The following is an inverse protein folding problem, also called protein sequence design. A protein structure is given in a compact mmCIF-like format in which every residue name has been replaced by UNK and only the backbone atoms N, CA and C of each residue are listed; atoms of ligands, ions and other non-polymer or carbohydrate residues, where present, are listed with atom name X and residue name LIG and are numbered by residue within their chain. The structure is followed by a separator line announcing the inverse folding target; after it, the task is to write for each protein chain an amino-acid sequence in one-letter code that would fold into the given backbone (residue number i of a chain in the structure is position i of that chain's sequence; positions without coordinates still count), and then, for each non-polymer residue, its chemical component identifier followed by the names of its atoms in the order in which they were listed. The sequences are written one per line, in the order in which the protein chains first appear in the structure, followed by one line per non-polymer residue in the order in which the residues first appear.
data_IF_239612085733
#
_entry.id   IF_239612085733
#
_cell.length_a   1.000
_cell.length_b   1.000
_cell.length_c   1.000
_cell.angle_alpha   90.00
_cell.angle_beta   90.00
_cell.angle_gamma   90.00
#
_symmetry.space_group_name_H-M   'P 1'
#
loop_
_entity.id
_entity.type
_entity.pdbx_description
1 polymer ?
#
# COMPACT_ATOMS: atom_id res chain seq x y z
N UNK A 1 10.14 -4.53 -30.87
CA UNK A 1 10.52 -3.84 -29.61
C UNK A 1 10.87 -5.33 -28.73
N UNK A 2 11.97 -4.98 -28.04
CA UNK A 2 12.25 -5.13 -26.49
C UNK A 2 11.03 -4.80 -25.71
N UNK A 3 10.04 -5.50 -25.38
CA UNK A 3 9.48 -5.38 -24.04
C UNK A 3 10.33 -5.18 -23.27
N UNK A 4 10.14 -3.67 -22.14
CA UNK A 4 11.07 -3.41 -20.93
C UNK A 4 10.54 -4.73 -20.02
N UNK A 5 12.25 -4.79 -19.24
CA UNK A 5 11.85 -6.57 -18.57
C UNK A 5 10.88 -5.23 -16.75
N UNK A 6 9.74 -6.07 -16.62
CA UNK A 6 9.52 -5.35 -15.39
C UNK A 6 10.05 -5.73 -14.07
N UNK A 7 10.64 -4.66 -13.24
CA UNK A 7 11.82 -4.74 -11.90
C UNK A 7 10.47 -4.55 -10.58
N UNK A 8 11.40 -5.99 -9.68
CA UNK A 8 10.43 -6.01 -8.69
C UNK A 8 10.27 -4.55 -8.09
N UNK A 9 11.28 -3.80 -7.80
CA UNK A 9 11.32 -2.48 -7.10
C UNK A 9 10.64 -1.38 -7.58
N UNK A 10 10.08 -1.58 -9.11
CA UNK A 10 8.90 -0.90 -9.60
C UNK A 10 7.48 -1.20 -8.84
N UNK A 11 7.40 -2.27 -8.58
CA UNK A 11 5.85 -3.14 -8.55
C UNK A 11 6.01 -2.94 -6.89
N UNK A 12 7.00 -2.36 -6.34
CA UNK A 12 6.93 -2.18 -4.91
C UNK A 12 6.80 -0.76 -4.93
N UNK A 13 7.58 0.11 -5.45
CA UNK A 13 7.54 1.37 -5.38
C UNK A 13 5.65 1.59 -5.54
N UNK A 14 5.34 0.76 -6.33
CA UNK A 14 3.60 1.08 -7.24
C UNK A 14 2.77 0.69 -5.72
N UNK A 15 2.62 -0.63 -5.27
CA UNK A 15 1.87 -0.95 -4.19
C UNK A 15 1.83 0.13 -2.54
N UNK A 16 3.05 1.10 -2.96
CA UNK A 16 3.15 1.60 -1.94
C UNK A 16 3.17 3.13 -1.88
N UNK A 17 3.02 3.33 -2.98
CA UNK A 17 2.56 4.64 -3.64
C UNK A 17 0.83 4.84 -3.65
N UNK A 18 0.20 3.83 -2.99
CA UNK A 18 -1.41 3.65 -2.29
C UNK A 18 -1.75 4.79 -1.36
N UNK A 19 -3.02 5.17 -1.63
CA UNK A 19 -4.20 5.98 -0.40
C UNK A 19 -3.61 6.04 0.67
N UNK A 20 -3.43 7.60 1.49
CA UNK A 20 -3.29 7.70 2.78
C UNK A 20 -4.22 6.47 4.03
N UNK A 21 -5.47 6.79 3.49
CA UNK A 21 -6.32 5.33 4.16
C UNK A 21 -5.61 3.95 4.39
N UNK A 22 -4.87 3.17 2.87
CA UNK A 22 -4.49 2.13 3.14
C UNK A 22 -3.07 2.24 3.95
N UNK A 23 -1.80 3.44 3.73
CA UNK A 23 -0.97 3.09 4.20
C UNK A 23 -0.50 2.97 5.70
N UNK A 24 -2.02 3.96 6.34
CA UNK A 24 -2.29 4.20 7.68
C UNK A 24 -2.89 2.55 8.23
N UNK A 25 -3.80 2.18 8.00
CA UNK A 25 -3.83 0.97 8.23
C UNK A 25 -2.59 -0.48 8.00
N UNK A 26 -1.93 -0.18 7.12
CA UNK A 26 -0.66 -0.86 6.97
C UNK A 26 0.18 -0.83 7.73
N UNK A 27 0.25 0.38 8.44
CA UNK A 27 1.50 0.70 9.78
C UNK A 27 0.74 0.06 10.98
N UNK A 28 -0.65 -0.13 10.96
CA UNK A 28 -1.18 -0.02 12.10
C UNK A 28 -0.89 -1.84 11.94
N UNK A 29 -1.19 -2.22 10.88
CA UNK A 29 -1.04 -3.90 11.13
C UNK A 29 0.54 -4.30 11.83
N UNK A 30 1.40 -3.71 10.62
CA UNK A 30 2.69 -3.93 11.05
C UNK A 30 3.23 -3.83 12.28
N UNK A 31 2.86 -2.61 12.49
CA UNK A 31 3.64 -1.80 14.29
C UNK A 31 2.32 -2.58 15.13
N UNK A 32 1.46 -2.65 15.29
CA UNK A 32 0.38 -2.98 15.94
C UNK A 32 0.28 -1.43 16.59
N UNK A 33 0.10 -0.66 16.05
CA UNK A 33 -0.94 0.89 16.21
C UNK A 33 -2.33 0.92 16.12
N UNK A 34 -3.09 1.93 16.23
CA UNK A 34 -4.21 2.39 16.05
C UNK A 34 -4.71 3.24 15.97
N UNK A 35 -3.67 3.97 15.08
CA UNK A 35 -4.46 4.87 14.22
C UNK A 35 -5.54 5.12 13.40
N UNK A 36 -6.34 6.22 13.64
CA UNK A 36 -7.68 6.64 12.38
C UNK A 36 -7.15 6.97 11.76
N UNK A 37 -7.72 6.76 10.42
CA UNK A 37 -7.34 7.25 9.28
C UNK A 37 -7.72 8.96 9.15
N UNK A 38 -9.18 9.38 9.96
CA UNK A 38 -9.36 10.43 9.99
C UNK A 38 -8.81 11.41 11.00
N UNK A 39 -8.06 10.86 11.87
CA UNK A 39 -7.28 11.24 12.78
C UNK A 39 -5.80 12.12 12.92
N UNK A 40 -5.40 11.63 12.08
CA UNK A 40 -3.58 11.60 11.50
C UNK A 40 -3.50 11.97 10.09
N UNK A 41 -2.14 13.17 9.79
CA UNK A 41 -1.68 13.14 8.76
C UNK A 41 -0.58 12.48 8.63
N UNK A 42 -0.54 11.35 7.74
CA UNK A 42 0.78 10.67 7.36
C UNK A 42 1.63 11.69 5.67
N UNK A 43 2.63 11.25 5.98
CA UNK A 43 3.53 11.60 5.18
C UNK A 43 4.66 10.85 4.40
N UNK A 44 4.84 10.29 3.24
CA UNK A 44 6.10 8.94 3.00
C UNK A 44 7.52 10.03 2.86
N UNK A 45 8.22 10.05 3.67
CA UNK A 45 9.43 10.70 3.36
C UNK A 45 10.47 10.44 2.48
N UNK A 46 10.40 8.47 2.24
CA UNK A 46 11.37 8.40 1.89
C UNK A 46 11.00 6.99 0.98
N UNK A 47 10.88 6.75 -0.13
CA UNK A 47 10.26 5.50 -0.86
C UNK A 47 11.16 5.37 -1.81
N UNK A 48 12.36 4.48 -1.52
CA UNK A 48 13.61 4.11 -2.90
C UNK A 48 13.61 2.55 -2.38
N UNK A 49 13.38 2.15 -3.74
CA UNK A 49 13.53 0.53 -4.01
C UNK A 49 14.48 0.19 -5.11
N UNK A 50 15.23 -0.71 -4.59
CA UNK A 50 16.71 -0.91 -5.47
C UNK A 50 16.62 -2.61 -5.95
N UNK A 51 16.77 -3.21 -6.99
CA UNK A 51 16.75 -4.83 -6.95
C UNK A 51 18.16 -4.80 -7.88
N UNK A 52 19.19 -5.21 -7.40
CA UNK A 52 20.43 -5.97 -7.80
C UNK A 52 20.50 -6.75 -9.09
N UNK A 53 21.55 -7.02 -9.93
CA UNK A 53 21.58 -7.90 -11.12
C UNK A 53 21.72 -9.65 -10.34
N UNK A 54 21.37 -9.81 -9.59
CA UNK A 54 21.08 -10.70 -8.86
C UNK A 54 19.91 -11.00 -8.37
N UNK A 55 18.58 -10.23 -8.49
CA UNK A 55 17.32 -10.20 -8.38
C UNK A 55 17.00 -10.22 -6.90
N UNK A 56 18.19 -9.27 -5.84
CA UNK A 56 18.30 -9.18 -4.22
C UNK A 56 17.37 -7.88 -4.67
N UNK A 57 16.38 -7.38 -4.04
CA UNK A 57 15.29 -6.68 -3.74
C UNK A 57 15.78 -5.93 -2.27
N UNK A 58 15.56 -4.60 -2.36
CA UNK A 58 15.84 -4.02 -1.04
C UNK A 58 15.16 -2.81 -1.27
N UNK A 59 14.68 -2.24 -0.14
CA UNK A 59 13.74 -0.98 0.04
C UNK A 59 13.30 -0.49 1.07
N UNK A 60 13.53 0.97 0.89
CA UNK A 60 13.68 1.66 2.32
C UNK A 60 11.88 2.24 1.93
N UNK A 61 11.01 2.36 3.08
CA UNK A 61 10.03 3.23 3.43
C UNK A 61 10.15 3.89 4.95
N UNK A 62 9.89 5.42 4.78
CA UNK A 62 9.84 6.23 5.70
C UNK A 62 7.97 7.09 6.13
N UNK A 63 7.91 7.20 6.97
CA UNK A 63 6.76 7.07 7.44
C UNK A 63 6.73 8.41 8.88
N UNK A 64 6.18 9.24 8.34
CA UNK A 64 5.71 10.34 9.39
C UNK A 64 4.53 10.20 9.45
N UNK A 65 3.94 10.44 10.98
CA UNK A 65 2.28 10.37 11.17
C UNK A 65 2.08 11.78 12.29
N UNK A 66 1.61 12.19 12.01
CA UNK A 66 1.15 13.64 12.85
C UNK A 66 -0.34 13.64 13.85
N UNK A 67 -0.68 13.25 14.92
CA UNK A 67 -1.78 13.16 15.61
C UNK A 67 -2.62 14.49 15.49
N UNK A 68 -3.70 14.99 15.62
CA UNK A 68 -4.30 16.27 15.93
C UNK A 68 -3.79 16.67 17.34
N UNK A 69 -3.13 16.00 18.14
CA UNK A 69 -2.58 16.68 18.82
C UNK A 69 -1.01 17.23 18.95
N UNK A 70 -0.42 17.23 17.36
CA UNK A 70 0.58 17.49 17.06
C UNK A 70 1.79 16.90 17.38
N UNK A 71 1.45 15.28 17.77
CA UNK A 71 2.20 14.74 18.68
C UNK A 71 2.88 13.62 17.13
N UNK A 72 4.09 14.04 16.70
CA UNK A 72 4.85 12.98 15.85
C UNK A 72 5.33 11.53 15.86
N UNK A 73 4.97 10.66 14.92
CA UNK A 73 5.59 9.59 14.93
C UNK A 73 6.07 8.91 14.00
N UNK A 74 7.67 8.97 13.54
CA UNK A 74 8.68 8.22 12.42
C UNK A 74 8.60 6.62 12.61
N UNK A 75 7.87 6.17 11.62
CA UNK A 75 8.20 4.88 11.10
C UNK A 75 8.90 4.42 9.86
N UNK A 76 9.79 3.20 9.77
CA UNK A 76 10.78 2.78 9.14
C UNK A 76 10.35 1.26 8.98
N UNK A 77 10.47 0.95 7.52
CA UNK A 77 10.31 -0.44 7.13
C UNK A 77 11.36 -0.87 6.03
N UNK A 78 11.86 -1.63 6.05
CA UNK A 78 12.86 -2.16 5.33
C UNK A 78 12.28 -3.46 4.82
N UNK A 79 12.66 -3.67 3.50
CA UNK A 79 12.20 -4.63 3.09
C UNK A 79 13.00 -5.49 2.23
N UNK A 80 13.10 -7.07 1.96
CA UNK A 80 14.40 -7.77 1.97
C UNK A 80 13.79 -9.26 1.72
N UNK A 81 14.73 -9.58 0.37
CA UNK A 81 14.44 -10.84 -0.07
C UNK A 81 15.31 -11.81 0.21
N UNK A 82 16.77 -11.58 0.48
CA UNK A 82 17.62 -12.14 1.02
C UNK A 82 18.27 -11.81 2.46
N UNK A 83 18.74 -12.70 3.31
CA UNK A 83 19.36 -12.57 4.78
C UNK A 83 20.41 -11.40 4.01
N UNK A 84 21.10 -10.38 4.81
CA UNK A 84 22.26 -9.57 5.06
C UNK A 84 22.78 -9.12 6.50
N UNK A 85 23.85 -9.78 6.64
CA UNK A 85 24.42 -9.48 7.77
C UNK A 85 24.36 -8.14 8.09
N UNK A 86 24.78 -7.36 7.08
CA UNK A 86 24.98 -5.76 7.62
C UNK A 86 23.88 -5.38 8.07
N UNK A 87 22.59 -5.79 7.57
CA UNK A 87 21.35 -4.73 7.84
C UNK A 87 21.15 -4.73 9.01
N UNK A 88 21.23 -4.82 10.40
CA UNK A 88 21.18 -4.51 11.52
C UNK A 88 22.04 -2.76 11.70
N UNK A 89 23.60 -2.91 11.29
CA UNK A 89 24.18 -1.48 11.16
C UNK A 89 23.18 -0.58 9.92
N UNK A 90 22.88 -0.77 9.36
CA UNK A 90 21.63 -0.17 7.76
C UNK A 90 20.69 0.56 8.84
N UNK A 91 20.15 -0.36 9.54
CA UNK A 91 18.89 -0.01 10.42
C UNK A 91 19.45 1.12 11.18
N UNK A 92 20.30 0.80 11.92
CA UNK A 92 21.35 1.73 12.72
C UNK A 92 21.29 3.15 12.42
N UNK A 93 22.22 2.87 10.87
CA UNK A 93 22.46 4.33 10.41
C UNK A 93 21.10 4.94 9.94
N UNK A 94 20.06 4.50 9.07
CA UNK A 94 18.86 5.06 9.08
C UNK A 94 18.38 5.48 10.39
N UNK A 95 17.98 4.99 11.36
CA UNK A 95 17.46 5.57 12.52
C UNK A 95 17.93 6.70 12.57
N UNK A 96 19.61 7.11 12.89
CA UNK A 96 20.08 7.82 13.22
C UNK A 96 19.78 9.13 12.48
N UNK A 97 20.02 9.09 10.99
CA UNK A 97 19.95 10.07 9.53
C UNK A 97 18.44 10.73 10.18
N UNK A 98 17.35 9.82 10.52
CA UNK A 98 15.74 10.22 10.63
C UNK A 98 16.12 10.75 11.88
N UNK A 99 16.47 10.46 13.10
CA UNK A 99 16.65 11.28 14.40
C UNK A 99 17.21 12.92 14.09
N UNK A 100 18.57 12.55 13.55
CA UNK A 100 19.11 13.90 12.99
C UNK A 100 18.30 15.11 12.47
N UNK A 101 17.56 14.62 11.27
CA UNK A 101 16.18 15.49 10.54
C UNK A 101 15.45 15.95 11.60
N UNK A 102 15.45 15.70 12.79
CA UNK A 102 14.45 16.12 13.79
C UNK A 102 15.16 17.85 14.29
N UNK A 103 16.26 17.25 14.60
CA UNK A 103 17.20 18.44 15.31
C UNK A 103 17.61 19.25 14.98
N UNK A 104 17.51 19.15 13.59
CA UNK A 104 17.53 20.30 12.56
C UNK A 104 16.19 21.57 12.64
N UNK A 105 15.26 21.24 12.97
CA UNK A 105 13.82 21.69 12.81
C UNK A 105 13.64 22.26 14.44
N UNK A 106 14.55 22.09 15.13
CA UNK A 106 14.83 23.47 16.60
C UNK A 106 15.54 24.31 16.31
N UNK A 107 14.94 25.44 16.52
CA UNK A 107 15.93 26.53 15.94
C UNK A 107 16.01 27.16 17.28
N UNK A 108 15.62 26.72 18.64
CA UNK A 108 16.00 27.27 19.81
C UNK A 108 16.41 26.43 20.91
N UNK A 109 17.78 26.54 21.02
CA UNK A 109 18.48 25.55 21.74
C UNK A 109 19.15 26.35 23.26
N UNK A 110 17.93 26.10 24.25
CA UNK A 110 17.86 26.19 25.24
C UNK A 110 18.50 25.06 25.85
N UNK A 111 18.44 23.97 25.72
CA UNK A 111 19.12 23.08 26.45
C UNK A 111 20.38 22.39 26.29
N UNK A 112 21.24 22.14 27.35
CA UNK A 112 22.29 21.62 26.98
C UNK A 112 22.51 19.83 26.66
N UNK A 113 21.70 19.62 26.77
CA UNK A 113 21.49 17.90 25.98
C UNK A 113 20.20 18.37 24.57
N UNK A 114 20.97 17.58 23.76
CA UNK A 114 20.79 17.18 22.59
C UNK A 114 19.77 15.78 22.08
N UNK A 115 18.42 15.47 22.12
CA UNK A 115 17.55 14.42 22.25
C UNK A 115 17.18 14.14 20.75
N UNK A 116 17.80 12.94 20.23
CA UNK A 116 17.23 12.12 19.04
C UNK A 116 16.29 10.90 18.83
N UNK A 117 15.36 11.17 18.74
CA UNK A 117 14.63 10.05 18.54
C UNK A 117 14.43 9.35 17.27
N UNK A 118 14.19 8.33 17.68
CA UNK A 118 14.73 6.96 16.67
C UNK A 118 13.34 6.58 15.87
N UNK A 119 13.06 6.56 14.84
CA UNK A 119 11.53 5.96 14.20
C UNK A 119 11.26 4.29 15.07
N UNK A 120 10.32 4.06 14.76
CA UNK A 120 9.67 2.78 15.12
C UNK A 120 10.08 2.22 13.80
N UNK A 121 10.91 1.11 13.91
CA UNK A 121 11.65 0.18 12.88
C UNK A 121 11.06 -1.54 12.44
N UNK A 122 10.91 -1.77 11.31
CA UNK A 122 10.92 -2.71 11.25
C UNK A 122 12.06 -3.52 9.98
N UNK A 123 12.11 -4.80 9.69
CA UNK A 123 12.28 -5.51 8.60
C UNK A 123 11.60 -6.71 8.22
N UNK A 124 11.19 -6.27 6.90
CA UNK A 124 10.40 -7.61 6.37
C UNK A 124 11.15 -8.40 5.40
N UNK A 125 11.02 -9.68 5.37
CA UNK A 125 11.11 -10.35 4.20
C UNK A 125 10.21 -11.16 4.12
N UNK A 126 10.31 -11.46 2.35
CA UNK A 126 9.48 -12.02 1.91
C UNK A 126 9.70 -13.33 1.77
N UNK A 127 10.78 -13.77 1.73
CA UNK A 127 11.20 -15.17 1.13
C UNK A 127 11.69 -15.90 2.38
N UNK A 128 11.12 -17.42 2.51
CA UNK A 128 11.28 -18.14 3.68
C UNK A 128 12.53 -18.40 3.63
N UNK A 129 13.65 -18.27 4.99
CA UNK A 129 14.69 -18.46 5.34
C UNK A 129 15.26 -18.92 7.14
N UNK A 130 15.18 -20.20 7.17
CA UNK A 130 14.96 -20.49 8.32
C UNK A 130 16.38 -20.11 9.40
N UNK A 131 16.97 -19.34 8.75
CA UNK A 131 18.40 -18.59 9.09
C UNK A 131 17.82 -17.22 9.94
N UNK A 132 16.77 -16.36 9.10
CA UNK A 132 16.40 -15.28 9.79
C UNK A 132 15.58 -15.51 11.01
N UNK A 133 16.34 -14.56 11.97
CA UNK A 133 15.99 -14.53 13.40
C UNK A 133 14.57 -13.48 13.72
N UNK A 134 13.83 -13.63 14.63
CA UNK A 134 12.87 -12.51 14.79
C UNK A 134 13.14 -11.29 15.37
N UNK A 135 14.50 -10.91 15.33
CA UNK A 135 15.41 -9.86 16.04
C UNK A 135 16.96 -9.60 15.19
N UNK A 136 16.99 -8.64 15.21
CA UNK A 136 18.51 -8.68 14.69
C UNK A 136 18.71 -7.31 15.95
N UNK A 137 20.40 -7.70 16.39
CA UNK A 137 20.82 -7.02 17.91
C UNK A 137 21.90 -6.59 17.16
N UNK A 138 22.04 -5.47 17.76
CA UNK A 138 23.73 -4.76 16.97
C UNK A 138 24.00 -4.06 18.51
N UNK A 139 24.82 -4.45 18.86
CA UNK A 139 25.79 -4.16 20.37
C UNK A 139 27.05 -3.31 20.37
N UNK A 140 26.90 -2.53 20.63
CA UNK A 140 27.64 -0.83 20.32
C UNK A 140 28.12 -1.07 22.10
N UNK A 141 29.24 -0.78 22.13
CA UNK A 141 30.46 -0.48 23.12
C UNK A 141 31.19 1.03 23.01
N UNK A 142 30.83 1.75 23.77
CA UNK A 142 31.98 3.05 24.30
C UNK A 142 33.08 2.83 24.52
N UNK A 143 33.89 3.66 24.54
CA UNK A 143 35.24 3.47 24.94
C UNK A 143 35.53 3.55 26.52
N UNK A 144 34.19 4.06 27.37
CA UNK A 144 34.23 4.19 28.42
C UNK A 144 33.41 2.30 29.20
N UNK A 145 33.68 1.38 28.00
CA UNK A 145 32.97 0.29 28.33
C UNK A 145 31.44 -0.29 28.62
N UNK A 146 30.98 1.49 28.71
CA UNK A 146 29.31 1.06 28.29
C UNK A 146 28.43 0.47 27.08
N UNK A 147 27.46 -0.13 27.29
CA UNK A 147 27.16 -0.70 26.14
C UNK A 147 25.86 -0.15 25.93
N UNK A 148 25.20 -0.41 24.79
CA UNK A 148 23.53 -0.20 24.44
C UNK A 148 23.51 -1.32 23.46
N UNK A 149 22.76 -2.14 23.34
CA UNK A 149 21.66 -3.15 22.58
C UNK A 149 20.73 -2.37 21.75
N UNK A 150 21.20 -2.13 20.84
CA UNK A 150 20.10 -1.71 19.65
C UNK A 150 19.37 -3.19 18.98
N UNK A 151 17.90 -3.18 18.72
CA UNK A 151 17.16 -4.16 18.58
C UNK A 151 15.47 -3.54 17.78
N UNK A 152 15.64 -4.53 16.84
CA UNK A 152 14.79 -4.15 15.46
C UNK A 152 14.10 -5.70 14.95
N UNK A 153 12.75 -5.20 15.01
CA UNK A 153 12.07 -6.14 14.58
C UNK A 153 12.31 -7.39 13.78
N UNK A 154 11.51 -8.41 13.18
CA UNK A 154 11.93 -8.96 12.07
C UNK A 154 10.25 -9.16 11.77
N UNK A 155 9.30 -8.92 10.69
CA UNK A 155 8.85 -9.50 10.01
C UNK A 155 8.95 -10.62 8.68
N UNK A 156 8.27 -11.86 9.49
CA UNK A 156 8.68 -13.32 8.29
C UNK A 156 7.53 -13.66 7.83
N UNK A 157 7.14 -12.84 6.73
CA UNK A 157 6.24 -12.21 5.92
C UNK A 157 5.16 -13.57 5.11
N UNK A 158 6.14 -14.80 5.16
CA UNK A 158 5.85 -16.11 4.57
C UNK A 158 5.32 -16.69 5.97
N UNK A 159 5.35 -16.30 7.16
CA UNK A 159 4.66 -17.07 8.30
C UNK A 159 3.17 -16.48 8.27
N UNK A 160 2.55 -15.16 7.80
CA UNK A 160 1.42 -14.69 7.58
C UNK A 160 0.45 -16.01 6.43
N UNK A 161 -0.71 -15.92 7.29
CA UNK A 161 -1.79 -16.83 5.97
C UNK A 161 -2.09 -15.37 5.89
N UNK A 162 -3.13 -15.54 4.10
CA UNK A 162 -4.35 -14.34 3.81
C UNK A 162 -5.12 -14.05 4.50
N UNK A 163 -5.48 -14.18 5.64
CA UNK A 163 -6.60 -14.09 6.42
C UNK A 163 -5.83 -13.03 7.57
N UNK A 164 -4.53 -13.68 8.37
CA UNK A 164 -3.53 -12.58 9.07
C UNK A 164 -3.45 -11.63 8.58
N UNK A 165 -2.86 -11.33 6.97
CA UNK A 165 -2.47 -10.79 6.63
C UNK A 165 -3.65 -9.39 6.15
N UNK A 166 -4.75 -9.79 5.97
CA UNK A 166 -6.35 -9.03 5.70
C UNK A 166 -6.75 -8.37 7.18
N UNK A 167 -7.23 -9.62 8.30
CA UNK A 167 -7.35 -8.93 9.04
C UNK A 167 -6.49 -7.89 9.78
N UNK A 168 -4.95 -7.97 9.52
CA UNK A 168 -4.40 -6.73 10.26
C UNK A 168 -4.12 -5.79 9.16
N UNK A 169 -5.17 -5.81 8.04
CA UNK A 169 -5.28 -4.69 7.27
C UNK A 169 -3.83 -4.03 6.60
N UNK A 170 -3.39 -5.14 6.03
CA UNK A 170 -1.78 -5.06 5.64
C UNK A 170 -1.83 -5.27 4.27
N UNK A 171 -2.99 -4.48 3.62
CA UNK A 171 -3.35 -4.61 1.89
C UNK A 171 -2.71 -5.04 1.01
N UNK A 172 -1.68 -3.60 1.09
CA UNK A 172 -0.17 -3.46 0.29
C UNK A 172 0.48 -4.88 0.43
N UNK A 173 0.48 -5.85 0.44
CA UNK A 173 1.30 -6.89 0.91
C UNK A 173 0.29 -8.52 0.67
N UNK A 174 -1.27 -8.04 -0.31
CA UNK A 174 -1.71 -8.98 -0.62
C UNK A 174 -1.02 -9.57 -1.69
N UNK A 175 -0.59 -8.78 -2.90
CA UNK A 175 -0.28 -9.27 -4.18
C UNK A 175 1.25 -9.88 -4.11
N UNK A 176 1.77 -9.77 -2.65
CA UNK A 176 3.32 -9.83 -3.10
C UNK A 176 3.07 -11.46 -2.10
N UNK A 177 2.19 -12.03 -1.64
CA UNK A 177 1.92 -13.47 -1.35
C UNK A 177 2.39 -14.37 -2.85
N UNK A 178 2.45 -14.15 -4.00
CA UNK A 178 3.32 -14.28 -5.17
C UNK A 178 4.37 -14.97 -5.11
N UNK A 179 5.56 -14.15 -4.45
CA UNK A 179 6.50 -14.04 -3.92
C UNK A 179 6.59 -15.64 -3.23
N UNK A 180 5.80 -16.76 -2.67
CA UNK A 180 5.86 -17.72 -1.88
C UNK A 180 6.13 -18.70 -2.91
N UNK A 181 5.75 -18.54 -4.18
CA UNK A 181 6.03 -19.68 -5.19
C UNK A 181 7.30 -19.18 -6.15
N UNK A 182 8.00 -18.39 -5.47
CA UNK A 182 9.60 -17.79 -6.41
C UNK A 182 10.21 -19.04 -6.34
N UNK A 183 10.75 -19.70 -5.08
CA UNK A 183 11.73 -20.13 -4.89
C UNK A 183 11.69 -21.85 -5.35
N UNK A 184 10.76 -22.44 -5.35
CA UNK A 184 10.17 -23.42 -5.67
C UNK A 184 10.31 -23.12 -7.48
N UNK A 185 10.18 -22.11 -7.93
CA UNK A 185 10.27 -21.85 -9.36
C UNK A 185 11.75 -21.56 -9.49
N UNK A 186 11.82 -21.21 -9.15
CA UNK A 186 13.78 -20.79 -9.09
C UNK A 186 14.51 -22.62 -9.45
N UNK A 187 14.08 -23.28 -8.04
CA UNK A 187 14.97 -24.58 -7.99
C UNK A 187 14.26 -25.23 -9.29
N UNK A 188 12.92 -25.61 -9.67
CA UNK A 188 12.46 -26.12 -10.73
C UNK A 188 13.01 -26.16 -11.92
N UNK A 189 13.20 -24.30 -12.30
CA UNK A 189 14.03 -24.16 -13.57
C UNK A 189 14.96 -24.40 -13.35
N UNK A 190 16.11 -23.95 -12.44
CA UNK A 190 17.17 -24.39 -12.20
C UNK A 190 17.74 -25.81 -12.59
N UNK A 191 16.50 -27.01 -12.32
CA UNK A 191 16.47 -28.42 -12.33
C UNK A 191 16.16 -28.71 -13.88
N UNK A 192 15.49 -28.00 -14.51
CA UNK A 192 14.75 -27.88 -16.01
C UNK A 192 13.61 -29.07 -16.14
N UNK A 193 13.13 -29.09 -14.53
CA UNK A 193 11.81 -30.05 -14.24
C UNK A 193 10.40 -29.69 -14.93
N UNK A 194 10.28 -29.11 -16.12
CA UNK A 194 9.27 -29.01 -17.02
C UNK A 194 7.69 -29.42 -16.42
N UNK A 195 7.90 -30.70 -15.37
CA UNK A 195 6.14 -30.61 -14.79
C UNK A 195 6.62 -29.74 -13.83
N UNK A 196 7.40 -30.15 -13.06
CA UNK A 196 7.27 -29.29 -11.85
C UNK A 196 6.75 -27.66 -12.27
N UNK A 197 7.76 -27.12 -12.89
CA UNK A 197 7.51 -25.65 -13.61
C UNK A 197 5.98 -25.37 -13.93
N UNK A 198 5.76 -26.51 -15.11
CA UNK A 198 4.07 -26.33 -14.96
C UNK A 198 2.84 -26.49 -14.21
N UNK A 199 3.02 -27.43 -13.28
CA UNK A 199 2.58 -27.54 -12.27
C UNK A 199 2.85 -25.93 -11.39
N UNK A 200 3.71 -25.66 -10.95
CA UNK A 200 3.74 -24.20 -10.09
C UNK A 200 3.28 -23.30 -11.07
N UNK A 201 3.33 -22.95 -12.37
CA UNK A 201 2.31 -22.19 -13.21
C UNK A 201 1.21 -21.60 -13.03
N UNK A 202 0.62 -23.15 -13.15
CA UNK A 202 -1.12 -23.32 -12.65
C UNK A 202 -1.31 -22.83 -11.02
N UNK A 203 -0.73 -23.14 -10.28
CA UNK A 203 -0.42 -22.76 -9.25
C UNK A 203 -0.66 -21.46 -8.64
N UNK A 204 0.30 -20.84 -9.91
CA UNK A 204 0.65 -19.23 -10.07
C UNK A 204 -0.66 -18.44 -9.51
N UNK A 205 -1.48 -19.33 -11.53
CA UNK A 205 -2.38 -18.64 -11.73
C UNK A 205 -3.61 -18.61 -10.70
N UNK A 206 -3.92 -19.78 -10.34
CA UNK A 206 -4.89 -20.26 -9.37
C UNK A 206 -4.79 -18.74 -8.19
N UNK A 207 -3.57 -18.95 -7.83
CA UNK A 207 -3.53 -18.00 -6.42
C UNK A 207 -3.51 -15.97 -6.96
N UNK A 208 -2.84 -15.87 -8.02
CA UNK A 208 -3.00 -14.53 -8.94
C UNK A 208 -4.65 -14.17 -8.61
N UNK A 209 -5.62 -15.09 -9.13
CA UNK A 209 -7.04 -15.01 -9.44
C UNK A 209 -7.54 -15.19 -8.25
N UNK A 210 -7.17 -15.88 -6.80
CA UNK A 210 -8.04 -15.58 -5.58
C UNK A 210 -7.48 -14.24 -5.02
N UNK A 211 -6.15 -14.11 -5.32
CA UNK A 211 -5.21 -12.52 -4.74
C UNK A 211 -6.20 -11.36 -5.29
N UNK A 212 -6.61 -11.58 -6.48
CA UNK A 212 -7.68 -10.21 -7.25
C UNK A 212 -8.75 -10.29 -7.10
N UNK A 213 -9.56 -11.94 -6.35
CA UNK A 213 -11.04 -11.83 -6.09
C UNK A 213 -10.93 -11.05 -4.36
N UNK A 214 -10.48 -11.41 -3.53
CA UNK A 214 -9.66 -10.77 -2.13
C UNK A 214 -9.51 -9.25 -2.50
N UNK A 215 -9.39 -8.72 -3.20
CA UNK A 215 -8.60 -7.10 -3.67
C UNK A 215 -10.17 -6.74 -4.05
N UNK A 216 -10.95 -7.51 -4.95
CA UNK A 216 -12.10 -6.91 -5.32
C UNK A 216 -13.23 -6.72 -4.12
N UNK A 217 -13.18 -8.03 -3.11
CA UNK A 217 -14.03 -7.88 -1.83
C UNK A 217 -13.17 -6.54 -1.28
N UNK A 218 -11.88 -6.44 -0.88
CA UNK A 218 -12.10 -4.79 0.04
C UNK A 218 -12.15 -3.97 -0.66
N UNK A 219 -12.04 -3.79 -1.80
CA UNK A 219 -12.75 -2.28 -2.60
C UNK A 219 -14.64 -2.18 -2.51
N UNK A 220 -14.97 -3.31 -2.45
CA UNK A 220 -16.59 -3.55 -2.32
C UNK A 220 -17.31 -3.52 -0.84
N UNK A 221 -15.57 -3.66 -0.16
CA UNK A 221 -16.40 -3.20 1.32
C UNK A 221 -16.04 -2.00 1.67
N UNK A 222 -15.53 -1.20 0.96
CA UNK A 222 -15.21 0.27 0.93
C UNK A 222 -13.79 0.67 2.03
N UNK A 223 -13.06 -0.98 1.72
CA UNK A 223 -11.64 -0.64 2.93
C UNK A 223 -10.55 -0.08 2.09
N UNK A 224 -10.60 -0.05 1.05
CA UNK A 224 -9.61 0.60 -0.23
C UNK A 224 -10.71 1.51 -1.27
N UNK A 225 -9.92 2.25 -1.93
CA UNK A 225 -10.03 3.11 -3.14
C UNK A 225 -10.20 2.29 -4.12
N UNK A 226 -10.80 3.14 -5.34
CA UNK A 226 -11.15 2.23 -6.55
C UNK A 226 -9.52 2.54 -7.02
N UNK A 227 -8.92 3.64 -7.34
CA UNK A 227 -7.11 3.32 -7.71
C UNK A 227 -6.58 2.79 -6.60
N UNK A 228 -6.35 2.48 -5.62
CA UNK A 228 -5.61 1.18 -4.63
C UNK A 228 -6.08 -0.48 -5.36
N UNK A 229 -7.31 -0.37 -5.81
CA UNK A 229 -8.10 -1.39 -6.12
C UNK A 229 -6.91 -1.97 -7.55
N UNK A 230 -7.03 -0.61 -8.09
CA UNK A 230 -6.15 -0.91 -9.61
C UNK A 230 -4.60 -1.29 -9.28
N UNK A 231 -4.17 0.12 -8.51
CA UNK A 231 -2.65 -0.27 -8.28
C UNK A 231 -2.77 -2.32 -7.80
N UNK A 232 -3.71 -2.55 -6.59
CA UNK A 232 -3.33 -3.92 -6.41
C UNK A 232 -3.28 -5.05 -7.65
N UNK A 233 -4.20 -4.93 -8.68
CA UNK A 233 -4.37 -5.56 -9.75
C UNK A 233 -3.03 -5.85 -10.80
N UNK A 234 -2.82 -4.51 -10.98
CA UNK A 234 -1.69 -4.36 -11.55
C UNK A 234 -0.25 -4.64 -11.31
N UNK A 235 0.08 -4.81 -9.61
CA UNK A 235 0.96 -5.72 -8.82
C UNK A 235 0.48 -7.31 -9.16
N UNK A 236 -0.56 -8.05 -9.28
CA UNK A 236 -0.16 -8.81 -9.53
C UNK A 236 -0.11 -9.18 -10.89
N UNK A 237 -0.67 -8.30 -11.88
CA UNK A 237 -0.20 -8.44 -13.23
C UNK A 237 1.55 -8.94 -13.34
N UNK A 238 1.91 -7.48 -12.83
CA UNK A 238 3.41 -7.43 -13.10
C UNK A 238 4.10 -8.57 -12.44
N UNK A 239 3.93 -9.09 -11.09
CA UNK A 239 4.26 -10.10 -10.72
C UNK A 239 4.21 -11.44 -11.47
N UNK A 240 2.89 -11.96 -11.55
CA UNK A 240 3.04 -12.88 -12.92
C UNK A 240 4.30 -12.92 -14.15
N UNK A 241 3.82 -11.70 -14.69
CA UNK A 241 4.84 -11.41 -15.77
C UNK A 241 6.50 -11.57 -15.24
N UNK A 242 7.07 -11.05 -14.19
CA UNK A 242 8.01 -11.33 -13.59
C UNK A 242 8.73 -12.73 -13.15
N UNK A 243 7.61 -13.50 -12.58
CA UNK A 243 7.67 -14.94 -12.63
C UNK A 243 7.88 -16.08 -13.91
N UNK A 244 6.80 -15.08 -14.72
CA UNK A 244 7.01 -15.99 -15.91
C UNK A 244 8.12 -15.85 -16.81
N UNK A 245 8.62 -14.67 -17.24
CA UNK A 245 9.75 -14.18 -17.56
C UNK A 245 11.15 -15.06 -16.98
N UNK A 246 11.25 -15.00 -15.68
CA UNK A 246 12.35 -15.06 -15.61
C UNK A 246 12.42 -16.98 -15.05
N UNK A 247 11.29 -17.72 -14.67
CA UNK A 247 11.00 -19.09 -14.80
C UNK A 247 10.02 -19.68 -15.19
N UNK A 248 9.39 -19.22 -15.71
CA UNK A 248 8.26 -20.68 -16.08
C UNK A 248 8.05 -20.54 -17.81
N UNK A 249 8.20 -19.58 -18.88
CA UNK A 249 8.22 -19.47 -20.32
C UNK A 249 6.77 -19.85 -20.12
N UNK A 250 5.46 -19.90 -19.73
CA UNK A 250 4.23 -19.96 -19.91
C UNK A 250 3.86 -19.13 -20.94
N UNK A 251 3.56 -19.14 -22.31
CA UNK A 251 2.89 -18.01 -23.77
C UNK A 251 1.41 -17.59 -23.08
N UNK A 252 0.80 -18.09 -22.26
CA UNK A 252 -0.65 -18.16 -22.11
C UNK A 252 -1.16 -17.27 -20.79
N UNK A 253 -0.05 -17.23 -19.38
CA UNK A 253 -0.39 -17.07 -18.36
C UNK A 253 -0.64 -15.63 -17.77
N UNK A 254 0.39 -14.56 -18.58
CA UNK A 254 0.15 -13.24 -18.84
C UNK A 254 -1.53 -12.55 -19.35
N UNK A 255 -1.93 -13.55 -20.79
CA UNK A 255 -2.92 -12.80 -21.00
C UNK A 255 -4.18 -13.09 -20.13
N UNK A 256 -3.89 -14.72 -19.92
CA UNK A 256 -5.48 -15.18 -19.07
C UNK A 256 -5.23 -14.41 -17.46
N UNK A 257 -4.42 -13.90 -16.81
CA UNK A 257 -4.45 -13.04 -15.77
C UNK A 257 -4.95 -11.67 -15.88
N UNK A 258 -4.01 -11.33 -17.22
CA UNK A 258 -5.00 -9.81 -17.38
C UNK A 258 -6.02 -9.61 -18.16
N UNK A 259 -6.55 -10.46 -18.50
CA UNK A 259 -7.62 -10.82 -18.65
C UNK A 259 -8.75 -10.72 -17.44
N UNK A 260 -7.95 -11.60 -16.89
CA UNK A 260 -8.97 -11.95 -15.61
C UNK A 260 -9.41 -10.57 -14.20
N UNK A 261 -7.95 -10.00 -14.56
CA UNK A 261 -7.58 -8.79 -13.58
C UNK A 261 -8.68 -7.84 -14.05
N UNK A 262 -8.41 -7.17 -15.49
CA UNK A 262 -8.97 -6.06 -16.15
C UNK A 262 -10.89 -6.76 -16.09
N UNK A 263 -11.58 -8.01 -16.37
CA UNK A 263 -13.23 -8.39 -16.04
C UNK A 263 -13.25 -7.73 -14.06
N UNK A 264 -12.44 -7.68 -13.65
CA UNK A 264 -12.72 -7.21 -11.75
C UNK A 264 -12.66 -5.97 -11.60
N UNK A 265 -12.32 -5.37 -12.71
CA UNK A 265 -12.07 -3.77 -12.40
C UNK A 265 -11.29 -2.58 -13.67
N UNK A 266 -11.76 -2.14 -14.04
CA UNK A 266 -11.77 -1.06 -15.58
C UNK A 266 -11.65 0.01 -15.41
N UNK A 267 -10.77 0.94 -14.90
CA UNK A 267 -10.71 2.34 -14.74
C UNK A 267 -11.34 3.09 -16.01
N UNK A 268 -11.17 2.70 -17.08
CA UNK A 268 -11.99 3.97 -17.66
C UNK A 268 -13.65 3.78 -18.20
N UNK A 269 -13.93 2.63 -17.27
CA UNK A 269 -15.35 2.49 -17.26
C UNK A 269 -15.78 2.87 -15.72
N UNK A 270 -15.27 2.94 -14.60
CA UNK A 270 -15.33 3.84 -13.52
C UNK A 270 -15.28 5.48 -14.10
N UNK A 271 -14.26 6.15 -15.00
CA UNK A 271 -14.03 7.05 -14.85
C UNK A 271 -15.48 7.69 -15.88
N UNK A 272 -15.45 7.34 -16.97
CA UNK A 272 -16.82 7.18 -17.72
C UNK A 272 -18.63 7.31 -16.50
N UNK A 273 -18.14 6.28 -15.48
CA UNK A 273 -19.34 6.19 -14.81
C UNK A 273 -19.21 7.60 -13.70
N UNK A 274 -18.61 8.06 -13.53
CA UNK A 274 -17.93 9.09 -12.58
C UNK A 274 -18.27 10.49 -13.14
N UNK A 275 -18.20 10.54 -14.60
CA UNK A 275 -18.29 11.82 -15.71
C UNK A 275 -19.84 12.01 -16.05
N UNK A 276 -20.46 10.55 -16.27
CA UNK A 276 -21.69 10.42 -16.55
C UNK A 276 -23.00 10.82 -15.34
N UNK A 277 -22.36 10.24 -14.27
CA UNK A 277 -23.07 10.44 -13.04
C UNK A 277 -22.95 12.36 -12.46
N UNK A 278 -21.80 12.70 -13.03
CA UNK A 278 -21.59 14.24 -12.84
C UNK A 278 -22.54 14.67 -13.64
N UNK A 279 -22.36 14.99 -14.88
CA UNK A 279 -23.42 15.13 -16.14
C UNK A 279 -25.25 15.17 -15.83
N UNK A 280 -25.40 14.02 -15.29
CA UNK A 280 -26.83 13.53 -15.08
C UNK A 280 -27.08 14.18 -13.55
N UNK A 281 -26.36 14.70 -12.48
CA UNK A 281 -26.08 14.95 -11.37
C UNK A 281 -26.62 16.71 -11.44
N UNK A 282 -25.69 17.02 -12.31
CA UNK A 282 -25.90 18.57 -12.96
C UNK A 282 -27.17 19.19 -13.83
N UNK A 283 -27.81 18.06 -14.68
CA UNK A 283 -29.03 18.07 -14.97
C UNK A 283 -30.15 18.30 -14.40
N UNK A 284 -29.78 17.29 -13.45
CA UNK A 284 -31.06 17.35 -12.17
C UNK A 284 -30.74 18.56 -11.24
N UNK A 285 -29.99 18.93 -11.07
CA UNK A 285 -29.57 19.92 -10.60
C UNK A 285 -30.77 21.46 -10.72
N UNK A 286 -30.07 21.76 -12.59
CA UNK A 286 -30.82 22.43 -13.16
C UNK A 286 -32.19 22.33 -13.09
N UNK A 287 -32.73 21.10 -13.30
CA UNK A 287 -33.96 21.22 -13.42
C UNK A 287 -34.80 21.24 -12.29
N UNK A 288 -34.44 21.20 -11.06
CA UNK A 288 -35.07 21.31 -9.55
C UNK A 288 -34.66 23.08 -9.49
N UNK A 289 -33.75 23.63 -9.96
CA UNK A 289 -33.48 25.23 -9.84
C UNK A 289 -34.56 25.48 -10.52
N UNK A 290 -35.15 25.28 -11.89
CA UNK A 290 -35.96 25.76 -12.92
C UNK A 290 -37.41 25.40 -12.27
N UNK A 291 -37.85 24.33 -11.75
CA UNK A 291 -38.86 23.65 -11.03
C UNK A 291 -39.08 24.97 -9.80
N UNK A 292 -37.96 24.84 -8.79
CA UNK A 292 -38.10 25.54 -7.52
C UNK A 292 -38.92 27.29 -8.21
N UNK A 293 -37.95 28.15 -9.21
CA UNK A 293 -38.21 29.38 -9.93
C UNK A 293 -39.86 29.35 -10.35
N UNK A 294 -40.00 28.52 -11.02
CA UNK A 294 -41.77 28.16 -11.59
C UNK A 294 -42.37 28.35 -10.48
N UNK A 295 -42.20 27.61 -9.53
CA UNK A 295 -43.04 27.35 -8.24
C UNK A 295 -43.24 28.60 -8.09
N UNK A 296 -42.16 29.40 -7.34
CA UNK A 296 -42.09 30.69 -7.01
C UNK A 296 -42.92 31.88 -7.22
N UNK A 297 -42.64 31.78 -8.90
CA UNK A 297 -43.15 32.87 -9.65
C UNK A 297 -44.70 32.67 -10.11
N UNK A 298 -45.30 31.29 -9.28
CA UNK A 298 -46.60 31.02 -9.48
C UNK A 298 -47.18 31.31 -8.46
N UNK A 299 -46.57 31.76 -7.25
CA UNK A 299 -46.87 32.17 -5.93
C UNK A 299 -46.79 31.20 -4.70
N UNK A 300 -46.50 30.08 -4.63
CA UNK A 300 -46.00 28.91 -4.18
C UNK A 300 -45.23 29.11 -2.49
N UNK A 301 -46.15 28.73 -1.73
CA UNK A 301 -45.05 29.02 -0.82
C UNK A 301 -44.27 28.33 -0.30
N UNK A 302 -42.93 28.79 0.32
CA UNK A 302 -41.29 27.56 0.48
C UNK A 302 -42.12 26.41 1.27
N UNK A 303 -42.86 25.97 1.71
CA UNK A 303 -43.25 25.28 2.59
C UNK A 303 -43.96 24.21 1.24
N UNK A 304 -44.92 24.76 0.81
CA UNK A 304 -45.33 23.78 -0.72
C UNK A 304 -44.45 23.60 -1.67
N UNK A 305 -43.11 24.66 -1.94
CA UNK A 305 -42.12 24.21 -3.11
C UNK A 305 -41.32 22.87 -2.45
N UNK A 306 -40.73 22.80 -1.02
CA UNK A 306 -40.24 21.94 -0.28
C UNK A 306 -40.98 20.87 -0.24
N UNK A 307 -42.14 20.27 -0.44
CA UNK A 307 -42.92 19.43 -0.88
C UNK A 307 -43.44 18.80 -1.87
N UNK A 308 -43.46 19.39 -3.21
CA UNK A 308 -43.38 19.60 -4.31
C UNK A 308 -42.05 19.03 -4.79
N UNK A 309 -40.98 19.50 -4.42
CA UNK A 309 -39.63 19.57 -4.62
C UNK A 309 -38.83 18.29 -3.81
N UNK A 310 -39.78 17.88 -3.11
CA UNK A 310 -38.99 16.89 -2.01
C UNK A 310 -37.39 16.75 -1.83
N UNK A 311 -37.19 18.52 -1.36
CA UNK A 311 -35.76 19.49 -1.03
C UNK A 311 -36.51 19.94 0.40
N UNK A 312 -35.13 19.99 1.54
CA UNK A 312 -35.24 21.38 2.90
C UNK A 312 -35.70 22.64 2.06
N UNK A 313 -36.98 23.05 3.23
CA UNK A 313 -37.26 24.85 3.04
C UNK A 313 -36.03 25.59 2.82
N UNK A 314 -34.53 25.13 3.39
CA UNK A 314 -33.08 25.63 3.70
C UNK A 314 -32.57 25.46 2.32
N UNK A 315 -33.06 24.42 1.47
CA UNK A 315 -32.23 24.41 0.30
C UNK A 315 -33.50 24.89 -0.98
N UNK A 316 -34.73 25.42 -0.77
CA UNK A 316 -35.75 25.92 -1.76
C UNK A 316 -34.87 27.50 -1.45
N UNK A 317 -34.54 28.13 0.16
CA UNK A 317 -34.29 29.43 0.23
C UNK A 317 -32.71 29.70 -0.62
N UNK A 318 -32.17 29.18 -0.14
CA UNK A 318 -30.50 29.00 -1.40
C UNK A 318 -30.82 28.80 -2.33
N UNK A 319 -31.41 28.24 -3.15
CA UNK A 319 -32.12 28.15 -4.61
C UNK A 319 -32.38 29.61 -5.21
N UNK A 320 -33.52 29.91 -4.15
CA UNK A 320 -33.99 31.37 -4.46
C UNK A 320 -33.28 32.52 -4.21
N UNK A 321 -32.09 32.67 -3.10
CA UNK A 321 -31.31 33.69 -3.07
C UNK A 321 -30.42 33.62 -4.20
#
# INVERSE_FOLDING_TARGET
MEKEKVKLDEVLKFLFSTSNKVLVKLLNGIFNENFSVDEVELTVSNNEFVEDDLGILRGDMFFDILNKDYNKASYHIEFQTKNDNTMIVRMFEYGFKKGKEQLKSFKNYTEDIRTIYFPKQKVIFFEENKNIKNQLKLKIIFPDEKEIIYTVDVMKYWEYSDEQVREKKMYPLIPLQLFKLRKELEKAHNKKDLNRIKELSNNAKELAGKLAKQSAILFEADEILGEDFHKMLLAIQNLIEYLNRNYMNDENIENEVTTMTKTLYDPEVEKRGIEKGREEGIEEGINLTKKVFKLASQGETIGNISKICKISEEKVKEILD
#
